data_IF_196587042860
#
_entry.id   IF_196587042860
#
_cell.length_a   1.000
_cell.length_b   1.000
_cell.length_c   1.000
_cell.angle_alpha   90.00
_cell.angle_beta   90.00
_cell.angle_gamma   90.00
#
_symmetry.space_group_name_H-M   'P 1'
#
loop_
_entity.id
_entity.type
_entity.pdbx_description
1 polymer ?
#
# COMPACT_ATOMS: atom_id res chain seq x y z
N UNK A 1 -0.14 4.90 -3.28
CA UNK A 1 0.48 4.08 -2.06
C UNK A 1 0.81 4.83 -0.81
N UNK A 2 1.56 5.76 -0.88
CA UNK A 2 1.98 6.70 0.26
C UNK A 2 0.39 6.93 0.74
N UNK A 3 0.02 7.51 0.28
CA UNK A 3 -1.50 7.69 1.17
C UNK A 3 -1.97 6.46 2.10
N UNK A 4 -2.17 5.39 1.61
CA UNK A 4 -2.91 4.28 2.07
C UNK A 4 -1.96 4.09 3.54
N UNK A 5 -1.07 4.17 3.34
CA UNK A 5 0.22 3.62 4.62
C UNK A 5 0.34 5.03 5.08
N UNK A 6 0.01 6.09 5.13
CA UNK A 6 -0.02 7.53 5.66
C UNK A 6 -1.79 7.54 6.61
N UNK A 7 -2.78 6.61 5.90
CA UNK A 7 -3.71 6.71 6.93
C UNK A 7 -3.89 5.29 7.81
N UNK A 8 -3.28 4.27 7.31
CA UNK A 8 -2.69 3.27 8.25
C UNK A 8 -1.97 4.13 9.56
N UNK A 9 -1.13 4.74 9.54
CA UNK A 9 -0.08 5.34 10.54
C UNK A 9 -0.42 6.07 10.93
N UNK A 10 -1.79 7.02 10.95
CA UNK A 10 -2.57 7.78 11.32
C UNK A 10 -3.33 7.15 12.60
N UNK A 11 -3.83 6.36 12.79
CA UNK A 11 -4.62 5.34 13.76
C UNK A 11 -3.81 5.21 14.80
N UNK A 12 -4.38 4.99 15.81
CA UNK A 12 -3.80 4.67 17.11
C UNK A 12 -3.64 3.06 17.15
N UNK A 13 -4.57 2.12 16.95
CA UNK A 13 -4.90 0.98 16.69
C UNK A 13 -5.23 0.86 14.97
N UNK A 14 -4.33 -0.53 14.83
CA UNK A 14 -4.50 -0.40 13.20
C UNK A 14 -5.07 -2.35 13.20
N UNK A 15 -5.94 -2.94 12.78
CA UNK A 15 -7.09 -4.13 12.87
C UNK A 15 -6.90 -4.61 11.17
N UNK A 16 -6.82 -5.84 11.43
CA UNK A 16 -6.11 -6.79 10.49
C UNK A 16 -7.37 -6.44 8.98
N UNK A 17 -8.49 -6.40 8.80
CA UNK A 17 -9.74 -6.41 8.06
C UNK A 17 -9.47 -4.46 7.37
N UNK A 18 -9.07 -3.99 8.12
CA UNK A 18 -8.58 -2.40 7.11
C UNK A 18 -7.24 -2.33 6.61
N UNK A 19 -6.05 -3.08 6.79
CA UNK A 19 -4.81 -3.62 6.21
C UNK A 19 -5.17 -4.04 4.90
N UNK A 20 -6.25 -5.47 4.86
CA UNK A 20 -6.78 -6.26 4.08
C UNK A 20 -7.50 -5.14 2.93
N UNK A 21 -8.05 -4.41 3.79
CA UNK A 21 -8.56 -3.32 2.46
C UNK A 21 -8.14 -2.78 2.04
N UNK A 22 -6.70 -2.02 2.30
CA UNK A 22 -5.96 -1.45 1.46
C UNK A 22 -5.33 -2.32 1.02
N UNK A 23 -4.72 -3.37 0.89
CA UNK A 23 -4.08 -4.04 0.17
C UNK A 23 -4.89 -4.32 -1.15
N UNK A 24 -6.46 -4.90 -0.72
CA UNK A 24 -7.56 -5.10 -2.06
C UNK A 24 -7.73 -4.13 -2.91
N UNK A 25 -7.74 -2.27 -2.46
CA UNK A 25 -8.09 -1.48 -2.89
C UNK A 25 -6.61 -1.48 -4.11
N UNK A 26 -5.20 -1.59 -3.47
CA UNK A 26 -3.90 -1.70 -3.65
C UNK A 26 -4.12 -2.27 -5.78
N UNK A 27 -4.21 -3.73 -4.55
CA UNK A 27 -4.39 -5.25 -5.98
C UNK A 27 -5.05 -4.57 -7.29
N UNK A 28 -6.65 -3.90 -7.06
CA UNK A 28 -7.39 -3.36 -7.86
C UNK A 28 -7.11 -2.58 -8.57
N UNK A 29 -6.52 -1.20 -7.76
CA UNK A 29 -6.06 -0.35 -8.87
C UNK A 29 -4.76 -0.09 -9.85
N UNK A 30 -3.85 -0.93 -9.41
CA UNK A 30 -2.66 -1.16 -9.91
C UNK A 30 -3.00 -1.65 -11.51
N UNK A 31 -4.28 -3.61 -10.58
CA UNK A 31 -4.35 -4.27 -12.25
C UNK A 31 -4.94 -2.86 -12.79
N UNK A 32 -6.11 -2.26 -12.60
CA UNK A 32 -6.70 -1.35 -13.83
C UNK A 32 -5.84 -0.05 -14.19
N UNK A 33 -4.90 0.07 -13.69
CA UNK A 33 -3.59 0.85 -14.18
C UNK A 33 -2.75 0.12 -15.04
N UNK A 34 -2.53 -0.90 -14.99
CA UNK A 34 -1.57 -1.39 -15.84
C UNK A 34 -2.46 -1.79 -17.10
N UNK A 35 -3.75 -2.30 -17.26
CA UNK A 35 -4.71 -2.71 -18.60
C UNK A 35 -4.35 -2.09 -19.15
N UNK A 36 -5.02 -0.29 -18.72
CA UNK A 36 -5.25 0.67 -19.28
C UNK A 36 -4.11 1.48 -19.60
N UNK A 37 -2.78 0.83 -19.49
CA UNK A 37 -1.23 1.55 -19.85
C UNK A 37 -1.15 2.60 -19.37
N UNK A 38 -2.10 3.03 -18.42
CA UNK A 38 -1.57 4.66 -17.34
C UNK A 38 -0.14 4.20 -16.44
N UNK A 39 -0.08 3.06 -16.04
CA UNK A 39 1.28 3.02 -15.80
C UNK A 39 2.17 1.84 -15.80
N UNK A 40 3.78 1.90 -15.79
CA UNK A 40 4.65 0.73 -16.99
C UNK A 40 4.40 -0.17 -15.65
N UNK A 41 4.66 -1.77 -16.67
CA UNK A 41 5.33 -2.97 -15.84
C UNK A 41 5.73 -2.96 -14.49
N UNK A 42 7.21 -2.07 -14.80
CA UNK A 42 8.15 -1.57 -13.58
C UNK A 42 7.28 -0.96 -12.87
N UNK A 43 6.58 0.00 -12.82
CA UNK A 43 5.74 0.86 -11.76
C UNK A 43 4.91 -0.53 -11.03
N UNK A 44 4.66 -1.58 -12.10
CA UNK A 44 3.57 -2.43 -11.46
C UNK A 44 3.92 -3.44 -10.73
N UNK A 45 5.24 -3.70 -11.28
CA UNK A 45 5.97 -4.88 -9.94
C UNK A 45 6.37 -4.12 -8.93
N UNK A 46 6.94 -3.13 -8.83
CA UNK A 46 7.43 -2.31 -7.69
C UNK A 46 6.40 -1.99 -6.85
N UNK A 47 5.45 -1.33 -6.90
CA UNK A 47 4.01 -1.12 -6.43
C UNK A 47 3.34 -2.57 -5.83
N UNK A 48 3.10 -3.33 -6.39
CA UNK A 48 3.48 -4.54 -6.39
C UNK A 48 3.74 -4.98 -4.82
N UNK A 49 5.24 -4.76 -4.82
CA UNK A 49 5.88 -5.63 -3.42
C UNK A 49 5.19 -4.75 -1.80
N UNK A 50 4.33 -3.36 -2.57
CA UNK A 50 3.68 -3.01 -1.12
C UNK A 50 2.64 -3.54 -0.69
N UNK A 51 1.85 -3.85 -2.11
CA UNK A 51 0.84 -4.36 -1.78
C UNK A 51 0.67 -5.79 -0.90
N UNK A 52 1.76 -6.87 -1.05
CA UNK A 52 2.63 -8.10 -0.66
C UNK A 52 2.21 -7.88 0.69
N UNK A 53 3.42 -6.72 0.63
CA UNK A 53 3.63 -5.70 2.04
C UNK A 53 2.29 -6.02 3.42
N UNK A 54 1.38 -5.67 2.61
CA UNK A 54 0.46 -4.97 3.33
C UNK A 54 -0.72 -6.71 3.84
N UNK A 55 -0.56 -7.19 2.72
CA UNK A 55 -1.08 -8.97 2.87
C UNK A 55 0.00 -9.21 3.97
N UNK A 56 0.81 -9.37 3.98
CA UNK A 56 2.01 -9.86 5.38
C UNK A 56 1.54 -8.69 6.81
N UNK A 57 1.42 -7.55 6.38
CA UNK A 57 1.37 -7.53 7.73
C UNK A 57 0.02 -7.25 8.18
N UNK A 58 -1.39 -7.20 7.77
CA UNK A 58 -2.15 -8.08 7.86
C UNK A 58 -2.49 -9.68 8.76
N UNK A 59 -1.63 -10.56 7.90
CA UNK A 59 -1.58 -11.53 8.36
C UNK A 59 -0.54 -11.50 10.42
N UNK A 60 0.05 -10.37 9.92
CA UNK A 60 1.12 -10.85 11.30
C UNK A 60 -0.08 -9.76 12.85
N UNK A 61 -1.06 -9.59 12.21
CA UNK A 61 -2.13 -8.77 12.78
C UNK A 61 -2.58 -9.76 13.53
N UNK A 62 -3.32 -10.46 12.64
CA UNK A 62 -4.12 -11.48 12.93
C UNK A 62 -3.38 -12.65 14.05
N UNK A 63 -2.18 -12.56 13.86
CA UNK A 63 -1.42 -13.25 14.39
C UNK A 63 -0.88 -12.95 16.30
N UNK A 64 -1.39 -11.74 16.43
CA UNK A 64 -1.55 -10.98 17.88
C UNK A 64 -0.04 -10.06 17.97
N UNK A 65 0.66 -9.90 16.49
CA UNK A 65 1.69 -8.87 16.60
C UNK A 65 1.37 -7.85 17.68
N UNK A 66 2.73 -7.23 17.77
CA UNK A 66 2.33 -5.95 19.05
C UNK A 66 2.18 -4.48 17.85
N UNK A 67 0.99 -3.27 18.51
CA UNK A 67 0.57 -2.78 17.54
C UNK A 67 2.75 -1.82 17.51
N UNK A 68 3.44 -1.62 18.09
CA UNK A 68 4.40 -0.80 17.99
C UNK A 68 5.03 -1.55 16.92
N UNK A 69 5.15 -2.91 16.66
CA UNK A 69 5.91 -3.42 15.75
C UNK A 69 5.06 -3.44 14.65
N UNK A 70 3.64 -3.37 14.61
CA UNK A 70 3.00 -3.34 13.00
C UNK A 70 3.13 -1.65 12.48
N UNK A 71 3.25 -0.97 13.49
CA UNK A 71 3.86 0.36 12.97
C UNK A 71 5.07 1.05 12.80
N UNK A 72 6.22 0.12 13.14
CA UNK A 72 7.29 -0.58 12.94
C UNK A 72 7.86 -0.77 11.37
N UNK A 73 6.54 -1.67 10.92
CA UNK A 73 6.66 -2.39 9.57
C UNK A 73 5.89 -1.18 8.62
N UNK A 74 4.95 -0.22 8.73
CA UNK A 74 4.36 0.19 7.93
C UNK A 74 5.40 1.31 7.91
N UNK A 75 6.03 2.11 8.73
CA UNK A 75 6.84 2.97 8.31
C UNK A 75 8.19 2.67 7.78
N UNK A 76 8.53 1.38 7.53
CA UNK A 76 9.35 0.90 6.53
C UNK A 76 9.05 0.73 5.28
N UNK A 77 7.66 0.23 5.14
CA UNK A 77 6.54 0.20 4.13
C UNK A 77 6.62 1.98 3.68
N UNK A 78 6.78 3.14 4.14
CA UNK A 78 6.18 4.37 3.93
C UNK A 78 7.50 4.96 3.07
N UNK A 79 8.62 4.55 3.89
CA UNK A 79 9.96 4.61 3.40
C UNK A 79 10.45 3.83 1.41
N UNK A 80 10.13 2.69 1.77
CA UNK A 80 9.86 2.14 0.40
C UNK A 80 8.84 2.51 -0.55
N UNK A 81 7.62 3.10 0.21
CA UNK A 81 6.50 3.75 -1.10
C UNK A 81 7.16 5.13 -1.82
N UNK A 82 7.71 5.96 -1.03
CA UNK A 82 8.42 7.07 -0.83
C UNK A 82 9.53 6.69 -2.32
N UNK A 83 10.43 5.98 -2.14
CA UNK A 83 11.35 5.18 -3.07
C UNK A 83 10.94 5.15 -4.25
N UNK A 84 9.92 4.30 -4.42
CA UNK A 84 8.69 3.93 -5.54
C UNK A 84 8.57 5.08 -5.94
N UNK A 85 7.89 6.30 -5.40
CA UNK A 85 6.98 7.12 -5.93
C UNK A 85 8.33 8.43 -6.96
N UNK A 86 9.43 8.02 -6.11
CA UNK A 86 10.51 9.05 -6.52
C UNK A 86 11.09 8.28 -8.38
N UNK A 87 10.94 6.84 -8.17
CA UNK A 87 11.24 6.10 -9.51
C UNK A 87 10.02 6.04 -10.60
N UNK A 88 9.03 6.84 -9.99
CA UNK A 88 7.90 6.68 -10.89
C UNK A 88 6.76 7.76 -10.82
N UNK A 89 7.63 8.50 -10.85
CA UNK A 89 6.63 10.45 -10.15
C UNK A 89 5.12 9.79 -10.62
N UNK A 90 4.13 10.15 -9.84
CA UNK A 90 2.67 10.27 -10.15
C UNK A 90 2.05 9.26 -10.13
N UNK A 91 2.40 8.12 -9.51
CA UNK A 91 1.92 6.75 -9.07
C UNK A 91 1.44 6.96 -8.31
N UNK A 92 1.35 7.24 -7.13
CA UNK A 92 0.69 7.53 -5.83
C UNK A 92 -0.87 8.17 -6.62
N UNK A 93 -0.49 9.29 -7.13
CA UNK A 93 -1.88 9.96 -7.37
C UNK A 93 -2.85 9.42 -8.60
N UNK A 94 -2.14 8.59 -9.36
CA UNK A 94 -2.85 7.77 -10.53
C UNK A 94 -3.45 6.57 -9.55
N UNK A 95 -3.66 6.12 -8.11
CA UNK A 95 -3.84 5.07 -7.56
C UNK A 95 -4.89 5.83 -6.82
N UNK A 96 -4.60 6.85 -6.25
CA UNK A 96 -5.71 7.82 -5.53
C UNK A 96 -6.63 8.16 -6.03
N UNK A 97 -6.69 8.46 -7.55
CA UNK A 97 -7.65 9.00 -8.14
C UNK A 97 -8.61 8.01 -8.30
N UNK A 98 -8.21 6.95 -7.75
CA UNK A 98 -9.52 5.69 -7.74
C UNK A 98 -9.97 5.19 -6.45
N UNK A 99 -9.66 6.26 -5.75
CA UNK A 99 -10.63 6.10 -3.85
C UNK A 99 -11.54 7.13 -4.15
N UNK A 100 -11.71 8.11 -5.32
CA UNK A 100 -12.46 8.78 -5.04
C UNK A 100 -14.02 8.82 -6.08
N UNK A 101 -13.97 7.29 -6.84
CA UNK A 101 -14.77 7.16 -7.89
C UNK A 101 -15.45 5.62 -7.26
#
# INVERSE_FOLDING_TARGET
MRTCIDHLIALSHIDGPRVKKEASFLSTRLEALRMSKNITNDAYLDAGAIQGAFEMIAHLIDMGVSQKEIHSQLRQQLDRARNIELKHPGLNDAIEQGRAS
#
